data_IF_930112771093
#
_entry.id   IF_930112771093
#
_cell.length_a   1.000
_cell.length_b   1.000
_cell.length_c   1.000
_cell.angle_alpha   90.00
_cell.angle_beta   90.00
_cell.angle_gamma   90.00
#
_symmetry.space_group_name_H-M   'P 1'
#
loop_
_entity.id
_entity.type
_entity.pdbx_description
1 polymer ?
#
# COMPACT_ATOMS: atom_id res chain seq x y z
N UNK A 1 -16.56 7.43 11.65
CA UNK A 1 -15.54 8.66 11.69
C UNK A 1 -14.87 7.69 11.10
N UNK A 2 -14.31 7.48 9.94
CA UNK A 2 -13.22 7.17 9.54
C UNK A 2 -11.63 7.79 9.33
N UNK A 3 -10.89 7.76 10.81
CA UNK A 3 -9.43 8.35 10.18
C UNK A 3 -8.80 8.13 8.99
N UNK A 4 -8.25 9.27 8.44
CA UNK A 4 -7.34 8.62 7.66
C UNK A 4 -5.94 8.56 8.17
N UNK A 5 -5.71 7.24 8.18
CA UNK A 5 -4.35 6.79 8.16
C UNK A 5 -3.50 7.27 6.76
N UNK A 6 -2.65 8.23 7.28
CA UNK A 6 -1.68 8.75 6.18
C UNK A 6 -1.05 7.87 5.94
N UNK A 7 -0.52 6.91 5.36
CA UNK A 7 0.57 6.30 5.18
C UNK A 7 1.44 7.09 4.24
N UNK A 8 2.74 7.34 4.64
CA UNK A 8 3.90 8.28 4.66
C UNK A 8 4.26 8.38 2.83
N UNK A 9 3.64 9.48 2.06
CA UNK A 9 4.10 9.21 0.81
C UNK A 9 5.19 9.79 0.65
N UNK A 10 6.52 8.86 0.66
CA UNK A 10 7.94 9.51 0.30
C UNK A 10 8.57 8.82 -0.43
N UNK A 11 8.90 8.20 -0.62
CA UNK A 11 9.70 6.90 -1.46
C UNK A 11 9.49 6.61 -3.08
N UNK A 12 8.09 6.97 -3.23
CA UNK A 12 7.23 6.03 -4.76
C UNK A 12 8.34 6.99 -6.10
N UNK A 13 8.74 7.93 -5.72
CA UNK A 13 9.30 9.15 -6.73
C UNK A 13 10.52 9.27 -6.66
N UNK A 14 11.15 8.85 -6.07
CA UNK A 14 12.49 9.47 -5.54
C UNK A 14 13.25 8.06 -6.23
N UNK A 15 14.34 8.76 -6.91
CA UNK A 15 15.19 7.68 -7.60
C UNK A 15 16.00 7.08 -6.97
N UNK A 16 16.20 5.85 -6.76
CA UNK A 16 17.62 5.51 -5.68
C UNK A 16 18.79 5.97 -6.18
N UNK A 17 19.44 5.98 -4.65
CA UNK A 17 20.55 6.56 -4.49
C UNK A 17 21.92 6.12 -5.34
N UNK A 18 22.04 4.72 -5.82
CA UNK A 18 22.85 4.01 -6.63
C UNK A 18 22.09 4.29 -8.31
N UNK A 19 21.03 5.05 -8.60
CA UNK A 19 21.05 5.35 -10.32
C UNK A 19 21.41 6.50 -10.30
N UNK A 20 21.39 7.52 -9.18
CA UNK A 20 21.86 9.07 -8.24
C UNK A 20 22.98 8.93 -8.85
N UNK A 21 24.25 8.17 -7.83
CA UNK A 21 24.92 7.80 -8.36
C UNK A 21 25.74 7.82 -9.52
N UNK A 22 25.10 6.46 -10.35
CA UNK A 22 25.60 6.01 -11.55
C UNK A 22 25.02 7.02 -12.86
N UNK A 23 24.38 7.67 -12.65
CA UNK A 23 23.50 9.06 -13.27
C UNK A 23 25.26 10.60 -12.90
N UNK A 24 25.42 10.52 -12.29
CA UNK A 24 26.59 11.29 -11.71
C UNK A 24 28.17 10.81 -12.44
N UNK A 25 28.38 9.46 -12.90
CA UNK A 25 29.17 8.64 -12.70
C UNK A 25 29.66 9.30 -14.13
N UNK A 26 28.32 9.27 -15.20
CA UNK A 26 27.66 9.24 -16.44
C UNK A 26 28.07 10.52 -16.67
N UNK A 27 27.68 11.52 -16.10
CA UNK A 27 28.08 12.69 -16.83
C UNK A 27 29.50 13.12 -16.41
N UNK A 28 30.28 12.66 -15.91
CA UNK A 28 31.80 13.07 -16.17
C UNK A 28 32.61 12.12 -17.18
N UNK A 29 31.34 11.18 -18.04
CA UNK A 29 32.30 10.84 -18.94
C UNK A 29 32.17 12.33 -19.76
N UNK A 30 33.38 12.29 -21.29
CA UNK A 30 33.84 12.67 -21.98
C UNK A 30 32.60 12.82 -23.01
N UNK A 31 31.86 13.88 -23.71
CA UNK A 31 30.74 13.72 -24.55
C UNK A 31 30.19 12.59 -25.14
N UNK A 32 30.93 12.10 -26.01
CA UNK A 32 30.81 10.95 -27.25
C UNK A 32 30.55 10.13 -26.75
N UNK A 33 30.61 9.91 -25.57
CA UNK A 33 30.67 8.37 -24.97
C UNK A 33 29.45 9.00 -23.88
N UNK A 34 28.86 9.84 -23.44
CA UNK A 34 27.95 10.48 -22.37
C UNK A 34 26.44 10.35 -23.30
N UNK A 35 26.63 10.61 -24.68
CA UNK A 35 25.65 10.91 -25.43
C UNK A 35 24.78 9.64 -25.76
N UNK A 36 25.69 8.44 -25.95
CA UNK A 36 25.26 6.98 -26.08
C UNK A 36 24.73 6.67 -24.94
N UNK A 37 24.89 7.34 -23.92
CA UNK A 37 24.50 5.89 -22.85
C UNK A 37 22.94 6.87 -21.52
N UNK A 38 22.99 8.65 -22.17
CA UNK A 38 22.05 8.68 -21.23
C UNK A 38 20.98 8.83 -21.23
N UNK A 39 20.23 8.21 -22.63
CA UNK A 39 18.89 7.91 -23.47
C UNK A 39 18.49 6.75 -22.56
N UNK A 40 19.85 5.81 -22.56
CA UNK A 40 19.47 4.34 -21.81
C UNK A 40 19.28 4.35 -20.22
N UNK A 41 20.01 5.46 -19.57
CA UNK A 41 19.99 5.79 -18.53
C UNK A 41 18.53 6.09 -17.85
N UNK A 42 18.37 7.21 -18.64
CA UNK A 42 16.88 8.05 -18.40
C UNK A 42 15.61 6.87 -18.54
N UNK A 43 15.53 6.42 -19.62
CA UNK A 43 14.46 5.17 -19.40
C UNK A 43 15.02 4.03 -18.44
N UNK A 44 15.75 3.59 -18.00
CA UNK A 44 16.10 3.18 -16.83
C UNK A 44 15.61 3.81 -14.79
N UNK A 45 15.80 5.03 -15.17
CA UNK A 45 15.41 5.61 -14.44
C UNK A 45 14.01 5.87 -14.57
N UNK A 46 13.18 6.19 -15.01
CA UNK A 46 11.88 6.36 -15.32
C UNK A 46 11.39 4.58 -15.52
N UNK A 47 11.57 3.72 -15.69
CA UNK A 47 11.53 2.66 -15.43
C UNK A 47 11.11 2.22 -13.89
N UNK A 48 12.37 2.70 -13.61
CA UNK A 48 12.23 2.32 -12.01
C UNK A 48 11.49 3.11 -10.69
N UNK A 49 11.29 4.01 -11.30
CA UNK A 49 10.03 5.41 -11.05
C UNK A 49 8.79 4.81 -10.86
N UNK A 50 8.26 4.84 -12.19
CA UNK A 50 7.04 3.97 -12.38
C UNK A 50 6.84 2.85 -11.52
N UNK A 51 7.86 1.37 -11.71
CA UNK A 51 7.61 0.51 -10.63
C UNK A 51 7.28 0.31 -9.84
N UNK A 52 7.90 1.58 -8.72
CA UNK A 52 7.95 2.27 -7.42
C UNK A 52 6.62 2.88 -7.05
N UNK A 53 5.73 3.42 -8.44
CA UNK A 53 4.99 4.07 -8.07
C UNK A 53 3.86 3.29 -8.22
N UNK A 54 3.71 2.16 -9.06
CA UNK A 54 2.86 1.04 -9.38
C UNK A 54 2.99 0.06 -7.66
N UNK A 55 3.97 -0.02 -7.07
CA UNK A 55 4.05 -1.00 -6.18
C UNK A 55 3.57 0.35 -4.85
N UNK A 56 3.73 1.01 -4.78
CA UNK A 56 3.57 2.11 -3.65
C UNK A 56 1.58 2.00 -3.60
N UNK A 57 1.02 2.30 -5.12
CA UNK A 57 -0.63 2.11 -5.14
C UNK A 57 -0.90 0.85 -4.73
N UNK A 58 -0.26 -0.74 -5.23
CA UNK A 58 -0.53 -1.78 -4.77
C UNK A 58 -0.49 -1.94 -3.26
N UNK A 59 0.62 -1.56 -2.35
CA UNK A 59 0.55 -1.44 -1.29
C UNK A 59 -0.70 -0.69 -0.26
N UNK A 60 -0.75 0.63 -0.72
CA UNK A 60 -2.03 1.66 -0.45
C UNK A 60 -3.07 0.33 -0.66
N UNK A 61 -3.66 -0.13 -1.47
CA UNK A 61 -4.75 -0.66 -1.85
C UNK A 61 -4.74 -1.87 -0.86
N UNK A 62 -3.71 -2.69 -0.55
CA UNK A 62 -3.56 -3.72 0.27
C UNK A 62 -3.33 -3.15 1.66
N UNK A 63 -3.69 -2.01 1.94
CA UNK A 63 -3.47 -1.53 3.06
C UNK A 63 -4.99 -0.64 3.64
N UNK A 64 -5.30 -0.46 2.71
CA UNK A 64 -7.09 -0.47 2.58
C UNK A 64 -8.11 -1.86 2.37
N UNK A 65 -7.73 -2.37 2.25
CA UNK A 65 -8.32 -4.35 2.09
C UNK A 65 -7.72 -4.60 3.51
N UNK A 66 -6.84 -4.81 4.08
CA UNK A 66 -6.58 -5.46 5.01
C UNK A 66 -7.15 -4.51 6.36
N UNK A 67 -7.55 -3.26 6.33
CA UNK A 67 -7.99 -2.63 7.44
C UNK A 67 -10.24 -2.68 6.95
N UNK A 68 -10.59 -2.73 5.62
CA UNK A 68 -11.88 -4.08 5.39
C UNK A 68 -12.45 -5.20 5.91
N UNK A 69 -11.11 -6.11 6.12
CA UNK A 69 -11.33 -7.18 6.48
C UNK A 69 -11.05 -6.70 8.04
N UNK A 70 -10.64 -6.11 8.77
CA UNK A 70 -10.63 -6.04 10.13
C UNK A 70 -12.06 -5.53 10.61
N UNK A 71 -12.79 -4.71 9.56
CA UNK A 71 -14.42 -4.29 9.92
C UNK A 71 -15.05 -4.78 9.81
N UNK A 72 -14.97 -6.01 8.76
CA UNK A 72 -15.66 -7.30 8.38
C UNK A 72 -15.77 -8.32 9.83
N UNK A 73 -14.70 -8.57 9.96
CA UNK A 73 -14.50 -9.12 11.42
C UNK A 73 -15.09 -8.70 12.67
N UNK A 74 -15.32 -7.45 13.01
CA UNK A 74 -15.71 -6.82 13.74
C UNK A 74 -16.85 -7.04 13.95
N UNK A 75 -17.63 -6.34 12.60
CA UNK A 75 -18.99 -6.70 12.49
C UNK A 75 -19.58 -8.10 12.73
N UNK A 76 -19.19 -8.86 11.71
CA UNK A 76 -18.89 -10.87 12.24
C UNK A 76 -19.82 -10.76 13.68
N UNK A 77 -18.26 -10.21 14.89
CA UNK A 77 -18.14 -10.62 15.69
C UNK A 77 -19.62 -9.86 16.92
N UNK A 78 -19.86 -8.39 16.57
CA UNK A 78 -20.94 -8.02 16.90
C UNK A 78 -22.26 -8.53 16.56
N UNK A 79 -22.63 -9.56 15.31
CA UNK A 79 -23.99 -9.72 14.98
C UNK A 79 -23.69 -11.44 15.30
N UNK A 80 -22.29 -11.96 15.77
CA UNK A 80 -22.93 -13.13 16.44
C UNK A 80 -22.78 -12.67 17.85
N UNK A 81 -22.26 -12.28 18.87
CA UNK A 81 -23.08 -11.61 19.82
C UNK A 81 -24.42 -11.11 20.33
N UNK A 82 -25.12 -10.30 19.31
CA UNK A 82 -26.72 -10.26 19.16
C UNK A 82 -27.46 -11.29 19.07
N UNK A 83 -27.08 -12.25 18.13
CA UNK A 83 -27.28 -13.70 17.83
C UNK A 83 -27.43 -14.55 19.25
N UNK A 84 -26.42 -14.48 19.72
CA UNK A 84 -26.39 -15.62 21.09
C UNK A 84 -27.17 -14.63 22.13
N UNK A 85 -27.10 -13.38 22.25
CA UNK A 85 -27.53 -12.93 23.54
C UNK A 85 -29.62 -12.96 22.81
N UNK A 86 -30.20 -13.11 21.76
CA UNK A 86 -31.21 -13.12 21.34
C UNK A 86 -31.52 -14.91 21.63
N UNK A 87 -30.67 -15.50 21.50
CA UNK A 87 -31.19 -17.34 21.68
C UNK A 87 -30.93 -17.47 23.20
N UNK A 88 -30.61 -16.52 23.81
CA UNK A 88 -30.44 -17.01 25.60
C UNK A 88 -31.78 -16.09 26.00
N UNK A 89 -32.47 -15.01 25.62
CA UNK A 89 -33.60 -14.42 26.02
C UNK A 89 -35.26 -15.32 25.23
N UNK A 90 -34.63 -16.00 24.01
CA UNK A 90 -35.60 -17.04 24.03
C UNK A 90 -35.40 -18.26 24.81
N UNK A 91 -34.32 -18.60 25.07
CA UNK A 91 -34.59 -19.71 26.06
C UNK A 91 -34.98 -19.46 27.16
N UNK A 92 -34.99 -18.41 28.22
CA UNK A 92 -35.58 -17.64 29.40
C UNK A 92 -36.51 -17.99 29.01
N UNK A 93 -37.19 -17.06 28.16
CA UNK A 93 -38.89 -16.80 27.69
C UNK A 93 -39.70 -17.86 27.52
N UNK A 94 -38.93 -19.06 26.82
CA UNK A 94 -39.63 -21.04 27.09
C UNK A 94 -39.31 -21.45 28.21
N UNK A 95 -38.58 -21.08 29.65
CA UNK A 95 -38.25 -21.80 30.88
C UNK A 95 -39.23 -20.82 31.58
N UNK A 96 -40.38 -19.80 31.27
CA UNK A 96 -40.89 -18.98 32.79
C UNK A 96 -42.59 -19.12 31.89
N UNK A 97 -43.27 -20.14 30.79
CA UNK A 97 -44.09 -20.58 30.19
C UNK A 97 -44.46 -21.94 31.19
#
# INVERSE_FOLDING_TARGET
MAQPHSIRPTDAATVPPELQELAAAIQSLPEPYRVQIEPVLQRVIDGTRRRRQILSLVQDALSELRMDMKYLLFDLEATRRERDDYRRQLEQLRQGE
#
